data_IF_773469765881
#
_entry.id   IF_773469765881
#
_cell.length_a   1.000
_cell.length_b   1.000
_cell.length_c   1.000
_cell.angle_alpha   90.00
_cell.angle_beta   90.00
_cell.angle_gamma   90.00
#
_symmetry.space_group_name_H-M   'P 1'
#
loop_
_entity.id
_entity.type
_entity.pdbx_description
1 polymer ?
#
# COMPACT_ATOMS: atom_id res chain seq x y z
N UNK A 1 -7.91 -7.53 -17.91
CA UNK A 1 -7.64 -6.69 -17.49
C UNK A 1 -7.40 -7.78 -16.39
N UNK A 2 -8.23 -8.53 -16.06
CA UNK A 2 -8.40 -9.30 -14.78
C UNK A 2 -6.53 -10.09 -14.74
N UNK A 3 -6.30 -10.69 -15.40
CA UNK A 3 -4.71 -11.24 -15.70
C UNK A 3 -3.92 -10.37 -15.06
N UNK A 4 -3.62 -9.13 -15.80
CA UNK A 4 -2.90 -8.48 -15.84
C UNK A 4 -2.73 -7.69 -13.91
N UNK A 5 -3.94 -7.39 -13.29
CA UNK A 5 -4.40 -7.01 -11.73
C UNK A 5 -3.76 -8.33 -11.07
N UNK A 6 -4.09 -9.41 -11.46
CA UNK A 6 -3.51 -10.94 -10.57
C UNK A 6 -1.95 -10.37 -10.16
N UNK A 7 -1.72 -10.18 -11.14
CA UNK A 7 0.29 -10.21 -11.51
C UNK A 7 0.41 -9.22 -10.38
N UNK A 8 0.17 -8.29 -10.49
CA UNK A 8 0.49 -6.96 -10.36
C UNK A 8 0.45 -6.29 -9.09
N UNK A 9 -1.12 -7.00 -8.44
CA UNK A 9 -1.63 -6.52 -7.19
C UNK A 9 -0.80 -6.53 -6.07
N UNK A 10 0.36 -6.98 -6.22
CA UNK A 10 0.90 -7.28 -4.66
C UNK A 10 1.97 -5.95 -4.55
N UNK A 11 2.34 -5.57 -5.98
CA UNK A 11 2.87 -4.06 -6.03
C UNK A 11 2.13 -2.84 -5.35
N UNK A 12 0.47 -2.86 -5.40
CA UNK A 12 -0.15 -2.11 -4.47
C UNK A 12 -0.46 -1.98 -2.95
N UNK A 13 -0.40 -1.05 -2.21
CA UNK A 13 0.05 -1.32 -0.85
C UNK A 13 -1.50 -0.79 -0.14
N UNK A 14 -2.04 0.01 -1.11
CA UNK A 14 -3.50 0.28 -1.19
C UNK A 14 -4.34 1.54 -2.13
N UNK A 15 -5.50 2.08 -1.96
CA UNK A 15 -6.10 2.83 -2.51
C UNK A 15 -5.92 4.28 -1.47
N UNK A 16 -5.41 4.84 -1.81
CA UNK A 16 -5.69 6.42 -0.77
C UNK A 16 -6.61 7.07 -1.11
N UNK A 17 -7.55 7.31 -0.47
CA UNK A 17 -8.98 7.85 -0.17
C UNK A 17 -8.94 9.21 0.45
N UNK A 18 -9.47 10.45 -0.20
CA UNK A 18 -9.81 11.54 0.71
C UNK A 18 -11.15 11.79 0.90
N UNK A 19 -11.64 11.73 2.70
CA UNK A 19 -12.90 11.59 2.98
C UNK A 19 -12.91 12.83 3.50
N UNK A 20 -14.03 13.20 4.36
CA UNK A 20 -14.48 14.70 5.15
C UNK A 20 -13.40 14.49 5.94
N UNK A 21 -12.97 13.33 7.19
CA UNK A 21 -12.40 12.86 8.51
C UNK A 21 -10.78 13.30 7.81
N UNK A 22 -10.52 13.45 6.30
CA UNK A 22 -9.17 13.18 6.09
C UNK A 22 -8.90 12.24 5.03
N UNK A 23 -7.31 11.72 5.17
CA UNK A 23 -6.70 10.62 4.01
C UNK A 23 -6.50 9.14 5.01
N UNK A 24 -7.34 8.27 4.27
CA UNK A 24 -7.38 6.58 4.33
C UNK A 24 -6.90 5.83 3.46
N UNK A 25 -6.42 4.78 3.97
CA UNK A 25 -6.51 3.21 2.95
C UNK A 25 -7.32 2.54 2.39
N UNK A 26 -7.50 2.57 1.98
CA UNK A 26 -8.64 0.94 1.75
C UNK A 26 -8.06 0.42 0.65
N UNK A 27 -8.56 -1.15 0.93
CA UNK A 27 -8.23 -2.62 0.12
C UNK A 27 -9.11 -1.84 -1.12
N UNK A 28 -7.95 -1.95 -2.25
CA UNK A 28 -7.92 -1.85 -3.99
C UNK A 28 -8.93 -3.00 -4.59
N UNK A 29 -9.77 -3.17 -5.03
CA UNK A 29 -10.83 -4.18 -6.39
C UNK A 29 -10.05 -3.74 -7.85
N UNK A 30 -10.36 -5.05 -8.22
CA UNK A 30 -10.36 -4.74 -9.84
C UNK A 30 -11.00 -2.98 -10.49
N UNK A 31 -11.89 -3.11 -9.72
CA UNK A 31 -12.90 -1.69 -10.03
C UNK A 31 -12.14 -0.34 -10.14
N UNK A 32 -11.40 -0.22 -8.39
CA UNK A 32 -10.14 0.57 -8.83
C UNK A 32 -8.94 0.28 -9.75
N UNK A 33 -8.98 -0.21 -10.97
CA UNK A 33 -8.18 -0.65 -11.48
C UNK A 33 -7.51 0.88 -12.18
N UNK A 34 -8.14 1.76 -12.92
CA UNK A 34 -7.69 2.98 -13.36
C UNK A 34 -7.53 3.78 -12.21
N UNK A 35 -7.41 3.99 -11.16
CA UNK A 35 -6.97 4.73 -10.25
C UNK A 35 -5.80 4.54 -10.04
N UNK A 36 -5.44 3.19 -9.76
CA UNK A 36 -4.31 2.16 -9.42
C UNK A 36 -3.03 1.94 -10.71
N UNK A 37 -3.68 2.36 -11.69
CA UNK A 37 -2.53 1.51 -13.27
C UNK A 37 -3.08 2.27 -13.95
N UNK A 38 -1.75 2.84 -14.85
CA UNK A 38 -2.31 3.65 -16.14
C UNK A 38 -0.72 3.22 -16.97
N UNK A 39 -1.25 2.83 -18.22
CA UNK A 39 -0.58 3.02 -19.66
C UNK A 39 -0.25 3.84 -19.85
N UNK A 40 1.31 4.49 -20.17
CA UNK A 40 1.92 5.49 -20.29
C UNK A 40 2.85 5.07 -22.17
N UNK A 41 2.69 5.46 -22.81
CA UNK A 41 3.39 5.58 -24.04
C UNK A 41 4.01 7.12 -24.37
N UNK A 42 5.20 6.92 -24.98
CA UNK A 42 6.07 8.06 -25.07
C UNK A 42 5.79 9.02 -24.08
N UNK A 43 6.15 8.88 -22.96
CA UNK A 43 5.71 9.64 -21.68
C UNK A 43 4.28 9.97 -21.56
N UNK A 44 3.41 9.57 -22.94
CA UNK A 44 2.01 10.26 -22.59
C UNK A 44 1.09 8.81 -21.60
N UNK A 45 -0.22 9.67 -20.75
CA UNK A 45 -0.79 8.47 -20.11
C UNK A 45 -2.04 8.28 -21.13
N UNK A 46 -2.16 7.31 -21.52
CA UNK A 46 -3.47 6.34 -22.80
C UNK A 46 -4.52 6.79 -21.66
N UNK A 47 -5.59 7.28 -22.45
CA UNK A 47 -7.00 7.62 -21.73
C UNK A 47 -7.41 6.02 -21.22
N UNK A 48 -7.78 5.98 -20.39
CA UNK A 48 -8.81 4.64 -20.35
C UNK A 48 -10.00 4.56 -20.50
N UNK A 49 -10.64 5.56 -20.75
CA UNK A 49 -12.30 5.98 -20.77
C UNK A 49 -12.49 5.35 -22.41
N UNK A 50 -11.97 4.68 -23.11
CA UNK A 50 -12.20 4.42 -24.39
C UNK A 50 -13.34 3.45 -24.81
N UNK A 51 -14.03 3.75 -25.45
CA UNK A 51 -14.67 2.37 -26.35
C UNK A 51 -13.75 1.02 -26.55
N UNK A 52 -14.45 0.07 -26.56
CA UNK A 52 -13.68 -1.03 -27.01
C UNK A 52 -13.38 -1.13 -28.70
N UNK A 53 -14.31 -0.56 -29.67
CA UNK A 53 -13.48 -0.21 -30.89
C UNK A 53 -12.54 0.79 -30.71
N UNK A 54 -12.17 1.84 -29.90
CA UNK A 54 -10.97 2.56 -30.13
C UNK A 54 -9.97 1.74 -29.24
N UNK A 55 -10.40 0.83 -28.23
CA UNK A 55 -9.00 -0.15 -27.81
C UNK A 55 -8.49 -0.80 -28.62
N UNK A 56 -9.39 -1.51 -29.38
CA UNK A 56 -8.81 -2.50 -30.32
C UNK A 56 -8.19 -1.70 -31.86
N UNK A 57 -8.73 -0.46 -31.67
CA UNK A 57 -7.86 0.48 -32.67
C UNK A 57 -6.44 0.40 -32.27
N UNK A 58 -6.15 1.33 -31.13
CA UNK A 58 -5.10 0.95 -30.33
C UNK A 58 -4.19 -0.12 -29.96
N UNK A 59 -4.88 -1.21 -29.85
CA UNK A 59 -4.15 -2.63 -29.66
C UNK A 59 -3.18 -2.86 -31.07
N UNK A 60 -3.64 -2.54 -32.39
CA UNK A 60 -3.29 -2.73 -33.57
C UNK A 60 -2.49 -1.68 -33.54
N UNK A 61 -2.60 -0.46 -33.38
CA UNK A 61 -1.44 0.32 -33.27
C UNK A 61 -0.12 0.84 -32.63
N UNK A 62 -0.21 -0.11 -31.43
CA UNK A 62 0.64 -0.60 -30.12
C UNK A 62 1.49 -2.09 -31.03
N UNK A 63 0.96 -2.55 -31.88
CA UNK A 63 1.58 -3.94 -32.07
C UNK A 63 3.41 -3.42 -32.26
N UNK A 64 3.98 -4.06 -31.51
CA UNK A 64 5.40 -3.91 -31.88
C UNK A 64 6.21 -2.40 -31.44
N UNK A 65 5.39 -1.76 -30.53
CA UNK A 65 5.71 -1.05 -29.71
C UNK A 65 5.97 -0.96 -28.05
N UNK A 66 7.10 -0.59 -27.66
CA UNK A 66 6.87 -0.77 -25.98
C UNK A 66 5.72 0.54 -25.48
N UNK A 67 5.15 -0.15 -24.59
CA UNK A 67 4.15 0.42 -23.27
C UNK A 67 4.43 0.04 -22.00
N UNK A 68 4.50 1.03 -21.88
CA UNK A 68 4.79 0.90 -20.13
C UNK A 68 3.81 1.09 -19.07
N UNK A 69 3.57 0.03 -17.77
CA UNK A 69 2.25 -0.18 -17.35
C UNK A 69 2.86 0.35 -15.93
N UNK A 70 2.93 1.77 -15.79
CA UNK A 70 2.85 2.75 -14.36
C UNK A 70 1.77 2.45 -13.50
N UNK A 71 2.07 1.93 -11.96
CA UNK A 71 1.59 1.21 -10.75
C UNK A 71 1.76 2.33 -9.92
N UNK A 72 0.67 2.84 -9.09
CA UNK A 72 0.64 3.48 -7.94
C UNK A 72 0.60 2.93 -7.33
N UNK A 73 1.73 3.08 -5.86
CA UNK A 73 1.41 2.35 -4.41
C UNK A 73 0.18 2.63 -3.98
N UNK A 74 -0.20 3.80 -4.01
CA UNK A 74 -1.42 4.51 -3.27
C UNK A 74 -2.23 4.90 -4.23
N UNK A 75 -2.56 4.56 -5.41
CA UNK A 75 -2.93 5.40 -6.47
C UNK A 75 -2.84 6.40 -6.86
N UNK A 76 -3.54 6.95 -7.70
CA UNK A 76 -2.87 8.51 -8.20
C UNK A 76 -3.71 9.84 -7.74
N UNK A 77 -4.37 9.34 -6.81
CA UNK A 77 -5.12 10.72 -6.18
C UNK A 77 -4.30 11.40 -5.61
N UNK A 78 -3.24 11.16 -5.04
CA UNK A 78 -1.69 12.26 -4.96
C UNK A 78 -1.16 12.67 -5.51
N UNK A 79 -1.68 13.38 -6.37
CA UNK A 79 -0.86 14.58 -7.18
C UNK A 79 0.15 15.50 -6.48
N UNK A 80 0.30 16.13 -5.71
CA UNK A 80 1.23 17.09 -5.42
C UNK A 80 1.92 16.58 -4.42
N UNK A 81 3.12 16.83 -3.72
CA UNK A 81 4.22 16.53 -2.77
C UNK A 81 3.25 17.23 -1.45
N UNK A 82 3.16 18.40 -1.32
CA UNK A 82 1.78 18.40 -0.06
C UNK A 82 1.27 17.10 0.44
N UNK A 83 0.46 16.89 -0.43
CA UNK A 83 -0.97 15.94 -0.36
C UNK A 83 -0.14 14.47 0.33
N UNK A 84 1.00 14.75 -0.73
CA UNK A 84 2.05 12.71 -0.53
C UNK A 84 2.24 13.04 1.01
N UNK A 85 2.84 14.05 1.53
CA UNK A 85 3.22 14.49 3.11
C UNK A 85 2.18 14.26 4.18
N UNK A 86 1.06 14.80 3.65
CA UNK A 86 -0.18 14.74 4.83
C UNK A 86 -1.02 13.38 4.63
N UNK A 87 -0.94 12.70 3.80
CA UNK A 87 -1.20 11.04 2.93
C UNK A 87 -0.50 10.43 4.36
N UNK A 88 1.11 10.55 4.00
CA UNK A 88 2.01 9.87 4.81
C UNK A 88 2.37 10.03 5.92
N UNK A 89 2.03 11.15 6.82
CA UNK A 89 1.81 11.51 7.56
C UNK A 89 0.31 11.13 8.80
N UNK A 90 -0.58 11.10 7.86
CA UNK A 90 -1.90 10.63 8.12
C UNK A 90 -2.09 9.23 8.23
N UNK A 91 -1.71 8.31 7.02
CA UNK A 91 -2.18 6.91 6.90
C UNK A 91 -0.34 5.94 6.89
N UNK A 92 0.43 6.24 7.11
CA UNK A 92 1.53 5.79 6.54
C UNK A 92 2.79 5.89 7.81
N UNK A 93 2.50 6.79 8.17
CA UNK A 93 3.80 7.23 9.32
C UNK A 93 3.31 6.84 10.57
N UNK A 94 3.97 6.13 11.74
CA UNK A 94 3.44 5.55 13.06
C UNK A 94 3.08 7.10 13.58
N UNK A 95 1.39 6.94 14.19
CA UNK A 95 0.55 8.11 15.22
C UNK A 95 1.95 8.51 16.38
N UNK A 96 2.92 8.17 16.82
CA UNK A 96 4.53 8.48 17.62
C UNK A 96 5.54 8.01 16.38
N UNK A 97 5.95 8.91 16.13
CA UNK A 97 7.21 8.70 15.79
C UNK A 97 8.53 10.00 16.62
N UNK A 98 8.92 8.97 17.83
CA UNK A 98 10.32 9.78 18.35
C UNK A 98 11.40 9.75 17.72
N UNK A 99 12.11 10.81 17.61
CA UNK A 99 13.32 11.07 16.79
C UNK A 99 14.05 10.21 16.00
N UNK A 100 14.12 9.19 15.96
CA UNK A 100 15.15 7.76 15.80
C UNK A 100 14.20 6.63 15.03
N UNK A 101 13.18 6.59 14.50
CA UNK A 101 12.59 5.40 12.93
C UNK A 101 12.61 4.72 13.52
N UNK A 102 12.65 4.11 14.61
CA UNK A 102 12.15 3.01 14.97
C UNK A 102 10.83 2.59 15.34
N UNK A 103 10.28 1.45 15.11
CA UNK A 103 8.59 0.98 14.88
C UNK A 103 8.36 1.49 16.65
N UNK A 104 7.25 1.87 16.69
CA UNK A 104 6.87 2.13 18.02
C UNK A 104 6.92 1.12 19.47
N UNK A 105 8.34 1.82 19.86
CA UNK A 105 8.75 0.80 20.71
C UNK A 105 7.67 0.87 22.24
N UNK A 106 6.73 1.60 22.18
CA UNK A 106 5.33 1.54 23.16
C UNK A 106 4.68 0.77 22.36
N UNK A 107 4.20 0.41 21.53
CA UNK A 107 3.00 -0.62 20.93
C UNK A 107 3.65 -2.31 20.92
N UNK A 108 5.03 -2.20 21.27
CA UNK A 108 5.77 -3.24 21.00
C UNK A 108 5.86 -3.71 22.43
N UNK A 109 6.12 -2.87 23.06
CA UNK A 109 6.22 -3.12 24.80
C UNK A 109 4.96 -3.21 25.29
N UNK A 110 4.06 -3.07 25.27
CA UNK A 110 2.57 -3.67 25.36
C UNK A 110 1.98 -4.75 24.90
N UNK A 111 2.54 -5.55 23.66
CA UNK A 111 2.55 -6.75 23.35
C UNK A 111 3.27 -7.68 23.79
N UNK A 112 4.30 -6.96 24.14
CA UNK A 112 5.39 -8.06 24.94
C UNK A 112 4.38 -8.39 26.25
N UNK A 113 4.63 -6.99 27.00
CA UNK A 113 3.46 -7.03 28.02
C UNK A 113 2.20 -8.21 28.08
N UNK A 114 1.73 -8.33 27.32
CA UNK A 114 0.61 -8.96 27.29
C UNK A 114 0.93 -10.57 26.83
N UNK A 115 1.71 -10.80 26.05
CA UNK A 115 1.98 -11.80 25.59
C UNK A 115 2.81 -12.44 27.19
N UNK A 116 3.54 -12.04 27.98
CA UNK A 116 4.24 -11.43 29.48
C UNK A 116 3.25 -12.00 30.79
N UNK A 117 2.22 -11.54 30.02
CA UNK A 117 0.96 -11.61 31.43
C UNK A 117 0.16 -12.75 31.00
N UNK A 118 -0.32 -13.54 29.60
CA UNK A 118 -0.78 -14.60 28.99
C UNK A 118 0.17 -15.80 29.41
N UNK A 119 1.54 -15.98 29.15
CA UNK A 119 2.46 -17.01 28.54
C UNK A 119 3.59 -17.03 30.07
N UNK A 120 3.63 -16.00 30.32
CA UNK A 120 5.08 -16.05 31.10
C UNK A 120 5.19 -16.73 32.38
N UNK A 121 3.97 -17.54 32.93
CA UNK A 121 4.04 -18.57 34.17
C UNK A 121 4.19 -19.85 33.29
N UNK A 122 4.18 -20.28 31.77
CA UNK A 122 4.45 -21.25 31.42
C UNK A 122 5.54 -21.49 30.13
N UNK A 123 5.77 -20.37 29.60
CA UNK A 123 7.22 -20.06 28.63
C UNK A 123 7.94 -19.30 29.51
N UNK A 124 9.23 -19.58 30.05
CA UNK A 124 10.52 -18.42 30.23
C UNK A 124 11.46 -18.57 29.44
N UNK A 125 11.20 -17.25 28.98
CA UNK A 125 12.47 -16.80 28.02
C UNK A 125 13.26 -15.62 28.07
N UNK A 126 14.11 -15.18 27.12
CA UNK A 126 15.05 -13.63 27.36
C UNK A 126 14.05 -12.83 26.61
N UNK A 127 13.99 -11.58 27.14
CA UNK A 127 13.62 -10.47 26.66
C UNK A 127 13.61 -9.73 24.98
N UNK A 128 14.91 -10.81 24.86
CA UNK A 128 14.62 -10.62 23.47
C UNK A 128 13.94 -11.69 22.20
N UNK A 129 13.47 -12.74 22.91
CA UNK A 129 12.84 -13.54 22.22
C UNK A 129 11.38 -13.39 22.58
N UNK A 130 10.79 -12.39 23.51
CA UNK A 130 9.20 -12.11 23.46
C UNK A 130 9.59 -11.06 22.61
N UNK A 131 10.74 -10.09 22.43
CA UNK A 131 10.82 -8.78 21.34
C UNK A 131 10.83 -9.52 20.09
N UNK A 132 11.41 -10.81 19.54
CA UNK A 132 10.81 -11.16 18.45
C UNK A 132 9.71 -11.89 18.35
N UNK A 133 9.29 -12.31 19.29
CA UNK A 133 7.71 -13.09 19.05
C UNK A 133 6.56 -11.66 18.92
N UNK A 134 7.27 -10.87 19.56
CA UNK A 134 5.33 -9.54 19.76
C UNK A 134 5.84 -8.68 18.34
N UNK A 135 7.29 -8.75 17.42
CA UNK A 135 7.57 -8.45 16.19
C UNK A 135 6.81 -9.07 15.44
N UNK A 136 6.92 -10.68 15.82
CA UNK A 136 6.17 -11.25 14.45
C UNK A 136 4.76 -11.21 15.09
N UNK A 137 4.01 -11.34 15.48
CA UNK A 137 2.61 -11.21 15.57
C UNK A 137 2.32 -9.80 15.31
N UNK A 138 3.20 -8.36 15.35
CA UNK A 138 2.14 -7.29 15.02
C UNK A 138 2.63 -7.50 13.37
N UNK A 139 3.12 -8.06 12.69
CA UNK A 139 3.99 -8.28 11.50
C UNK A 139 2.85 -9.03 10.61
N UNK A 140 2.17 -9.84 11.22
CA UNK A 140 1.16 -10.35 10.67
C UNK A 140 -0.55 -10.56 10.89
N UNK A 141 -0.60 -9.09 11.54
CA UNK A 141 -1.84 -8.22 11.72
C UNK A 141 -2.10 -7.01 10.80
N UNK A 142 -0.96 -6.87 10.19
CA UNK A 142 -0.57 -5.84 8.80
C UNK A 142 -0.98 -6.77 7.32
#
# INVERSE_FOLDING_TARGET
MQKIWEEVKGHVKGRAVRGADGWTVETPGIEDWTSLMQFKQNKKIVDTSKTEHEWKQWLVKMKDKPVYLVIYEYGSIIGRQQELDDFTAACIRPLHTDRSGATAEASLRDVVANLRTQWGATFQADQVVWRMWANHITRNLN
#
